data_IF_883061157590
#
_entry.id   IF_883061157590
#
_cell.length_a   1.000
_cell.length_b   1.000
_cell.length_c   1.000
_cell.angle_alpha   90.00
_cell.angle_beta   90.00
_cell.angle_gamma   90.00
#
_symmetry.space_group_name_H-M   'P 1'
#
loop_
_entity.id
_entity.type
_entity.pdbx_description
1 polymer ?
#
# COMPACT_ATOMS: atom_id res chain seq x y z
N UNK A 1 -54.75 -20.80 14.11
CA UNK A 1 -56.00 -19.93 15.19
C UNK A 1 -55.91 -20.61 16.53
N UNK A 2 -55.17 -19.68 17.47
CA UNK A 2 -55.15 -19.70 19.21
C UNK A 2 -55.69 -18.48 19.24
N UNK A 3 -56.16 -18.64 19.94
CA UNK A 3 -57.10 -17.10 20.25
C UNK A 3 -56.88 -16.83 21.93
N UNK A 4 -56.68 -15.33 22.27
CA UNK A 4 -57.11 -14.82 23.81
C UNK A 4 -55.68 -14.85 24.79
N UNK A 5 -55.64 -14.40 25.56
CA UNK A 5 -56.46 -12.93 26.41
C UNK A 5 -54.89 -11.88 26.69
N UNK A 6 -55.53 -10.64 26.61
CA UNK A 6 -56.08 -9.73 27.42
C UNK A 6 -55.80 -9.20 29.19
N UNK A 7 -56.17 -8.00 28.95
CA UNK A 7 -56.45 -7.23 30.23
C UNK A 7 -55.10 -6.93 31.24
N UNK A 8 -54.80 -5.44 31.86
CA UNK A 8 -55.26 -4.30 32.03
C UNK A 8 -54.39 -3.53 32.84
N UNK A 9 -54.40 -2.13 32.17
CA UNK A 9 -54.41 -1.08 32.62
C UNK A 9 -54.02 0.41 33.77
N UNK A 10 -53.56 0.97 33.22
CA UNK A 10 -53.60 2.24 33.90
C UNK A 10 -52.55 2.77 35.12
N UNK A 11 -52.07 4.05 35.57
CA UNK A 11 -52.76 5.57 35.38
C UNK A 11 -51.63 6.71 35.38
N UNK A 12 -52.21 7.81 34.78
CA UNK A 12 -52.29 9.05 35.37
C UNK A 12 -51.32 9.46 36.21
N UNK A 13 -50.33 10.87 36.05
CA UNK A 13 -51.04 12.14 36.12
C UNK A 13 -49.83 12.88 36.05
N UNK A 14 -50.01 14.09 35.90
CA UNK A 14 -48.56 15.33 35.23
C UNK A 14 -48.31 16.20 36.47
N UNK A 15 -47.07 17.02 35.84
CA UNK A 15 -47.03 18.03 37.24
C UNK A 15 -45.78 19.11 35.77
N UNK A 16 -46.20 20.31 35.50
CA UNK A 16 -46.07 21.86 36.22
C UNK A 16 -44.76 22.21 36.72
N UNK A 17 -44.23 23.15 36.40
CA UNK A 17 -44.48 24.54 36.01
C UNK A 17 -42.77 24.80 35.49
N UNK A 18 -42.58 26.21 35.12
CA UNK A 18 -41.75 27.30 35.59
C UNK A 18 -40.60 27.30 34.55
N UNK A 19 -40.01 28.40 33.66
CA UNK A 19 -40.05 29.50 33.77
C UNK A 19 -39.11 30.27 33.45
N UNK A 20 -38.69 31.18 32.50
CA UNK A 20 -38.16 32.33 32.47
C UNK A 20 -36.35 33.05 31.66
N UNK A 21 -36.42 33.45 31.35
CA UNK A 21 -35.23 34.02 31.25
C UNK A 21 -34.23 33.87 29.74
N UNK A 22 -34.86 34.83 28.64
CA UNK A 22 -34.03 35.68 28.60
C UNK A 22 -32.65 35.82 27.91
N UNK A 23 -32.37 35.85 26.79
CA UNK A 23 -30.80 37.07 26.32
C UNK A 23 -30.91 37.08 24.86
N UNK A 24 -30.97 38.43 24.29
CA UNK A 24 -30.41 39.31 23.12
C UNK A 24 -28.73 38.59 22.28
N UNK A 25 -28.18 38.88 21.45
CA UNK A 25 -28.72 39.26 20.04
C UNK A 25 -27.61 39.01 19.30
N UNK A 26 -27.43 39.43 17.87
CA UNK A 26 -26.71 39.49 17.19
C UNK A 26 -26.39 38.61 15.80
N UNK A 27 -26.69 40.05 14.80
CA UNK A 27 -26.76 40.01 12.97
C UNK A 27 -25.66 39.05 12.69
N UNK A 28 -25.24 38.08 11.99
CA UNK A 28 -24.47 38.12 10.87
C UNK A 28 -24.70 37.60 9.60
N UNK A 29 -23.87 38.74 8.72
CA UNK A 29 -24.56 38.73 7.19
C UNK A 29 -23.57 37.48 6.87
N UNK A 30 -24.43 36.78 5.93
CA UNK A 30 -23.45 36.52 4.71
C UNK A 30 -23.75 34.68 4.34
N UNK A 31 -23.76 34.38 3.12
CA UNK A 31 -24.25 33.40 2.53
C UNK A 31 -24.96 32.78 2.75
N UNK A 32 -26.27 32.29 1.91
CA UNK A 32 -27.25 31.23 1.72
C UNK A 32 -26.47 30.47 0.31
N UNK A 33 -25.18 30.19 0.39
CA UNK A 33 -25.00 29.18 -1.00
C UNK A 33 -25.54 27.83 -0.75
N UNK A 34 -26.09 27.62 -1.34
CA UNK A 34 -27.03 26.97 -2.42
C UNK A 34 -26.41 25.15 -2.32
N UNK A 35 -26.36 24.49 -1.30
CA UNK A 35 -25.75 23.19 -1.22
C UNK A 35 -26.02 22.38 -2.37
N UNK A 36 -27.31 22.64 -3.33
CA UNK A 36 -27.61 21.61 -4.32
C UNK A 36 -26.68 22.00 -5.69
N UNK A 37 -25.85 23.17 -5.49
CA UNK A 37 -25.46 23.35 -6.89
C UNK A 37 -24.07 22.65 -6.63
N UNK A 38 -23.35 22.39 -5.33
CA UNK A 38 -21.78 21.85 -4.95
C UNK A 38 -21.98 20.65 -5.41
N UNK A 39 -23.08 19.75 -5.53
CA UNK A 39 -23.10 18.05 -5.88
C UNK A 39 -23.23 18.00 -7.34
N UNK A 40 -23.62 18.94 -8.16
CA UNK A 40 -23.73 18.57 -9.87
C UNK A 40 -22.30 18.72 -10.26
N UNK A 41 -21.87 19.75 -9.79
CA UNK A 41 -20.42 20.40 -10.64
C UNK A 41 -19.18 19.27 -10.60
N UNK A 42 -18.86 18.69 -9.18
CA UNK A 42 -18.67 17.49 -9.06
C UNK A 42 -18.48 15.97 -9.33
N UNK A 43 -20.36 15.95 -10.03
CA UNK A 43 -20.59 14.20 -10.64
C UNK A 43 -20.30 14.90 -12.40
N UNK A 44 -20.16 16.44 -12.51
CA UNK A 44 -19.89 16.30 -14.22
C UNK A 44 -18.28 16.49 -14.04
N UNK A 45 -17.95 16.87 -13.32
CA UNK A 45 -16.25 16.37 -13.24
C UNK A 45 -15.98 15.33 -13.12
N UNK A 46 -16.32 14.48 -12.46
CA UNK A 46 -15.68 13.16 -11.85
C UNK A 46 -16.28 12.08 -13.87
N UNK A 47 -17.33 12.30 -13.96
CA UNK A 47 -17.81 11.62 -15.57
C UNK A 47 -17.12 11.92 -16.20
N UNK A 48 -16.77 13.06 -16.98
CA UNK A 48 -16.25 12.90 -18.32
C UNK A 48 -14.83 13.01 -17.75
N UNK A 49 -13.91 12.67 -17.06
CA UNK A 49 -12.86 12.42 -16.77
C UNK A 49 -12.46 10.93 -16.88
N UNK A 50 -13.72 10.16 -16.68
CA UNK A 50 -13.41 8.64 -16.36
C UNK A 50 -13.49 8.34 -18.06
N UNK A 51 -14.59 8.74 -18.84
CA UNK A 51 -14.49 8.16 -19.81
C UNK A 51 -13.43 8.42 -20.95
N UNK A 52 -12.68 9.49 -21.01
CA UNK A 52 -11.61 9.99 -21.80
C UNK A 52 -10.34 8.71 -21.51
N UNK A 53 -10.18 8.95 -20.06
CA UNK A 53 -8.86 8.22 -19.46
C UNK A 53 -8.85 6.72 -19.75
N UNK A 54 -10.58 6.23 -19.91
CA UNK A 54 -10.75 4.70 -20.03
C UNK A 54 -10.28 4.52 -21.89
N UNK A 55 -11.26 5.11 -22.53
CA UNK A 55 -10.47 5.11 -23.84
C UNK A 55 -9.24 5.10 -24.50
N UNK A 56 -8.56 5.89 -24.03
CA UNK A 56 -7.12 6.19 -24.11
C UNK A 56 -6.62 4.63 -23.43
N UNK A 57 -6.93 4.13 -22.25
CA UNK A 57 -6.45 2.80 -21.30
C UNK A 57 -6.55 1.83 -22.54
N UNK A 58 -8.04 1.60 -22.95
CA UNK A 58 -8.18 0.01 -23.70
C UNK A 58 -7.00 0.47 -25.33
N UNK A 59 -7.06 1.56 -25.56
CA UNK A 59 -6.20 1.37 -27.02
C UNK A 59 -4.42 0.99 -26.54
N UNK A 60 -4.40 1.65 -25.40
CA UNK A 60 -2.72 1.54 -25.25
C UNK A 60 -2.60 0.05 -24.72
N UNK A 61 -3.66 -0.69 -23.82
CA UNK A 61 -3.64 -2.24 -24.13
C UNK A 61 -3.71 -2.78 -24.49
N UNK A 62 -4.59 -2.49 -26.10
CA UNK A 62 -4.49 -3.61 -27.20
C UNK A 62 -3.63 -3.11 -27.48
N UNK A 63 -2.58 -2.09 -27.89
CA UNK A 63 -1.43 -2.09 -28.49
C UNK A 63 -0.26 -2.97 -27.35
N UNK A 64 -0.43 -3.20 -26.51
CA UNK A 64 0.44 -3.78 -25.42
C UNK A 64 0.46 -5.58 -26.07
N UNK A 65 -0.80 -6.16 -26.27
CA UNK A 65 -0.88 -7.09 -26.77
C UNK A 65 -0.50 -7.41 -27.88
N UNK A 66 -0.01 -6.73 -28.96
CA UNK A 66 -0.02 -6.38 -29.74
C UNK A 66 1.88 -6.48 -30.22
N UNK A 67 2.16 -5.88 -29.27
CA UNK A 67 3.66 -5.51 -29.05
C UNK A 67 4.45 -5.72 -27.77
N UNK A 68 5.12 -7.07 -28.25
CA UNK A 68 5.92 -7.45 -26.61
C UNK A 68 6.72 -6.74 -26.26
N UNK A 69 7.21 -5.86 -25.77
CA UNK A 69 7.85 -5.29 -25.58
C UNK A 69 7.41 -5.66 -23.83
N UNK A 70 9.02 -5.77 -23.24
CA UNK A 70 9.48 -5.86 -22.10
C UNK A 70 9.12 -4.92 -20.90
N UNK A 71 9.45 -4.88 -19.47
CA UNK A 71 9.30 -4.10 -18.37
C UNK A 71 9.86 -2.79 -18.80
N UNK A 72 11.84 -3.63 -19.20
CA UNK A 72 12.95 -2.69 -19.34
C UNK A 72 13.03 -1.54 -20.18
N UNK A 73 11.88 -2.30 -21.58
CA UNK A 73 11.68 -1.57 -22.73
C UNK A 73 10.98 -0.68 -22.73
N UNK A 74 9.89 -0.72 -21.91
CA UNK A 74 8.47 0.57 -21.46
C UNK A 74 9.45 1.43 -20.45
N UNK A 75 10.34 0.90 -19.83
CA UNK A 75 11.37 2.08 -18.39
C UNK A 75 11.58 2.62 -19.55
N UNK A 76 12.60 2.03 -20.51
CA UNK A 76 13.51 3.30 -21.46
C UNK A 76 13.10 4.16 -22.63
N UNK A 77 12.00 3.87 -22.67
CA UNK A 77 10.94 4.55 -23.89
C UNK A 77 11.44 6.10 -23.10
N UNK A 78 11.68 7.04 -24.36
CA UNK A 78 11.77 8.43 -24.23
C UNK A 78 10.79 9.22 -24.23
N UNK A 79 10.72 10.15 -22.76
CA UNK A 79 9.62 10.96 -22.48
C UNK A 79 10.24 12.15 -23.75
N UNK A 80 8.95 12.69 -24.36
CA UNK A 80 8.87 13.71 -25.37
C UNK A 80 8.14 13.25 -26.71
N UNK A 81 9.07 12.11 -27.20
CA UNK A 81 8.41 11.87 -28.56
C UNK A 81 7.43 10.83 -28.93
N UNK A 82 7.35 9.77 -27.86
CA UNK A 82 6.25 8.19 -27.95
C UNK A 82 5.08 8.49 -26.80
N UNK A 83 5.54 8.34 -25.71
CA UNK A 83 4.55 8.68 -24.51
C UNK A 83 5.10 10.19 -23.03
N UNK A 84 3.69 10.30 -22.43
CA UNK A 84 4.31 10.93 -21.51
C UNK A 84 4.92 9.72 -20.03
N UNK A 85 5.20 10.66 -19.20
CA UNK A 85 5.58 9.67 -17.71
C UNK A 85 4.17 9.02 -17.22
N UNK A 86 3.24 9.67 -16.89
CA UNK A 86 2.22 9.01 -16.36
C UNK A 86 1.65 7.86 -17.61
N UNK A 87 1.24 7.86 -18.88
CA UNK A 87 0.78 7.05 -19.55
C UNK A 87 2.16 5.73 -19.46
N UNK A 88 3.59 5.69 -19.37
CA UNK A 88 4.56 5.12 -19.37
C UNK A 88 4.44 4.52 -17.88
N UNK A 89 4.01 5.09 -16.78
CA UNK A 89 3.98 4.66 -15.64
C UNK A 89 2.77 3.49 -15.54
N UNK A 90 1.40 3.63 -16.39
CA UNK A 90 0.20 2.89 -16.32
C UNK A 90 0.62 1.73 -17.50
N UNK A 91 1.64 2.28 -18.12
CA UNK A 91 1.80 0.87 -18.80
C UNK A 91 2.72 -0.26 -18.27
N UNK A 92 3.46 0.15 -17.76
CA UNK A 92 4.57 -0.38 -16.86
C UNK A 92 3.54 -1.21 -15.66
N UNK A 93 2.32 -0.16 -15.03
CA UNK A 93 1.17 -1.07 -13.82
C UNK A 93 0.36 -2.25 -14.77
N UNK A 94 0.11 -2.11 -16.09
CA UNK A 94 -1.17 -2.86 -16.77
C UNK A 94 0.00 -3.75 -17.03
N UNK A 95 1.13 -3.76 -17.43
CA UNK A 95 2.41 -5.09 -17.55
C UNK A 95 2.85 -5.77 -16.45
N UNK A 96 2.66 -5.17 -15.48
CA UNK A 96 3.08 -6.05 -14.13
C UNK A 96 1.74 -6.54 -13.56
N UNK A 97 0.97 -5.86 -13.80
CA UNK A 97 -0.73 -6.46 -13.19
C UNK A 97 -1.02 -7.94 -14.45
N UNK A 98 -0.97 -7.57 -15.09
CA UNK A 98 -1.71 -8.89 -16.78
C UNK A 98 -1.78 -10.21 -16.42
N UNK A 99 -2.54 -11.09 -16.40
CA UNK A 99 -3.70 -10.53 -17.46
C UNK A 99 -4.90 -9.92 -16.60
N UNK A 100 -4.58 -9.36 -15.38
CA UNK A 100 -5.62 -8.35 -14.30
C UNK A 100 -5.63 -7.31 -14.79
N UNK A 101 -6.63 -6.67 -15.11
CA UNK A 101 -7.03 -5.30 -15.36
C UNK A 101 -6.44 -4.17 -14.28
N UNK A 102 -6.01 -2.97 -14.80
CA UNK A 102 -5.41 -2.34 -13.42
C UNK A 102 -6.46 -1.56 -12.82
N UNK A 103 -7.60 -1.37 -13.72
CA UNK A 103 -9.24 -0.13 -12.87
C UNK A 103 -9.55 -1.82 -11.69
N UNK A 104 -9.68 -2.67 -12.31
CA UNK A 104 -9.85 -4.14 -11.70
C UNK A 104 -9.17 -4.24 -10.32
N UNK A 105 -7.52 -4.56 -10.51
CA UNK A 105 -6.95 -4.24 -9.35
C UNK A 105 -6.90 -3.37 -8.47
N UNK A 106 -7.21 -2.14 -8.48
CA UNK A 106 -7.65 -1.12 -7.71
C UNK A 106 -8.97 -1.12 -7.35
N UNK A 107 -9.97 -1.37 -7.84
CA UNK A 107 -10.92 -1.92 -6.68
C UNK A 107 -11.43 -2.67 -6.21
N UNK A 108 -10.90 -4.16 -6.66
CA UNK A 108 -11.14 -5.47 -5.79
C UNK A 108 -9.74 -5.95 -5.16
N UNK A 109 -8.76 -5.69 -5.22
CA UNK A 109 -7.31 -6.01 -4.86
C UNK A 109 -6.39 -5.32 -3.38
N UNK A 110 -6.23 -3.74 -4.47
CA UNK A 110 -5.59 -2.91 -3.55
C UNK A 110 -6.00 -2.67 -2.49
N UNK A 111 -4.85 -2.90 -1.32
CA UNK A 111 -4.86 -2.61 0.54
C UNK A 111 -6.27 -3.82 0.45
N UNK A 112 -6.89 -4.81 -0.17
CA UNK A 112 -8.04 -5.53 0.55
C UNK A 112 -7.67 -7.03 0.20
N UNK A 113 -7.69 -7.17 -0.95
CA UNK A 113 -6.77 -8.27 -1.08
C UNK A 113 -5.46 -9.44 -1.45
N UNK A 114 -4.77 -10.15 -1.23
CA UNK A 114 -4.05 -10.65 -2.19
C UNK A 114 -4.24 -11.05 -3.32
N UNK A 115 -3.71 -10.77 -4.26
CA UNK A 115 -3.46 -11.35 -5.88
C UNK A 115 -2.77 -11.72 -6.19
N UNK A 116 -2.26 -12.76 -6.61
CA UNK A 116 -1.84 -13.87 -7.46
C UNK A 116 -1.52 -14.01 -8.97
N UNK A 117 -0.58 -13.22 -9.63
CA UNK A 117 -1.09 -13.22 -11.27
C UNK A 117 -0.27 -14.62 -11.65
N UNK A 118 -0.66 -15.93 -11.89
CA UNK A 118 -0.21 -16.93 -12.72
C UNK A 118 0.41 -16.47 -14.02
N UNK A 119 2.07 -16.57 -14.27
CA UNK A 119 2.70 -16.22 -15.74
C UNK A 119 2.87 -17.46 -16.36
N UNK A 120 2.38 -17.97 -18.43
CA UNK A 120 2.81 -18.55 -18.79
C UNK A 120 4.48 -18.81 -18.94
N UNK A 121 4.68 -17.68 -19.49
CA UNK A 121 5.97 -17.50 -19.92
C UNK A 121 6.79 -17.26 -18.53
N UNK A 122 7.80 -17.89 -18.91
CA UNK A 122 9.09 -18.55 -17.87
C UNK A 122 9.83 -16.94 -18.18
N UNK A 123 10.13 -16.21 -18.94
CA UNK A 123 10.97 -15.28 -19.35
C UNK A 123 10.47 -14.00 -19.31
N UNK A 124 9.43 -13.71 -18.61
CA UNK A 124 8.78 -12.41 -18.39
C UNK A 124 9.27 -11.51 -17.76
N UNK A 125 9.94 -11.43 -16.70
CA UNK A 125 11.26 -11.17 -15.50
C UNK A 125 12.77 -11.15 -15.83
N UNK A 126 13.10 -12.22 -16.87
CA UNK A 126 14.49 -12.01 -17.32
C UNK A 126 15.35 -10.87 -17.08
N UNK A 127 14.90 -10.42 -18.00
CA UNK A 127 15.31 -8.75 -18.29
C UNK A 127 15.45 -7.92 -16.54
N UNK A 128 14.11 -8.09 -16.04
CA UNK A 128 14.41 -6.80 -14.76
C UNK A 128 15.50 -7.56 -14.20
N UNK A 129 15.89 -8.67 -13.46
CA UNK A 129 16.90 -8.81 -12.39
C UNK A 129 17.68 -10.32 -13.04
N UNK A 130 18.50 -10.78 -13.15
CA UNK A 130 19.75 -12.06 -12.86
C UNK A 130 20.47 -12.09 -12.18
N UNK A 131 20.88 -13.00 -11.95
CA UNK A 131 22.40 -13.71 -11.32
C UNK A 131 23.54 -13.02 -11.73
N UNK A 132 23.66 -12.56 -12.76
CA UNK A 132 24.80 -12.44 -13.30
C UNK A 132 24.64 -10.83 -13.45
N UNK A 133 23.97 -10.03 -13.03
CA UNK A 133 23.42 -8.89 -12.61
C UNK A 133 23.96 -8.49 -11.50
N UNK A 134 23.41 -9.31 -10.52
CA UNK A 134 23.49 -9.50 -9.30
C UNK A 134 25.12 -9.31 -8.87
N UNK A 135 25.73 -10.63 -9.74
CA UNK A 135 27.14 -10.64 -9.33
C UNK A 135 28.19 -9.83 -9.80
N UNK A 136 27.59 -8.53 -11.20
CA UNK A 136 28.12 -7.46 -11.32
C UNK A 136 28.20 -6.18 -10.36
N UNK A 137 26.62 -6.22 -9.64
CA UNK A 137 26.83 -5.60 -8.64
C UNK A 137 27.51 -5.35 -7.27
N UNK A 138 27.62 -6.79 -7.05
CA UNK A 138 28.00 -7.10 -5.60
C UNK A 138 29.85 -7.13 -5.77
N UNK A 139 30.34 -6.94 -6.89
CA UNK A 139 31.58 -7.08 -7.30
C UNK A 139 32.20 -6.07 -7.80
N UNK A 140 31.32 -5.06 -8.06
CA UNK A 140 31.53 -3.31 -8.63
C UNK A 140 31.49 -2.07 -7.61
N UNK A 141 30.30 -2.62 -6.51
CA UNK A 141 29.50 -1.66 -5.69
C UNK A 141 30.19 -2.20 -4.00
N UNK A 142 30.58 -0.80 -3.18
CA UNK A 142 30.53 -1.40 -1.72
C UNK A 142 29.49 -1.47 -1.31
N UNK A 143 29.23 -2.26 -0.16
CA UNK A 143 27.70 -3.21 0.41
C UNK A 143 28.07 -2.76 1.59
N UNK A 144 27.11 -2.57 2.17
CA UNK A 144 26.95 -2.50 3.82
C UNK A 144 26.32 -3.39 4.20
N UNK A 145 26.02 -4.12 5.74
CA UNK A 145 25.04 -5.41 6.08
C UNK A 145 24.59 -4.13 7.22
N UNK A 146 23.15 -4.54 6.89
CA UNK A 146 22.35 -3.92 7.25
C UNK A 146 21.16 -2.49 6.20
N UNK A 147 22.42 -1.91 5.58
CA UNK A 147 22.00 -0.79 4.79
C UNK A 147 21.85 -1.10 3.47
N UNK A 148 22.39 -2.28 2.56
CA UNK A 148 22.57 -2.72 1.21
C UNK A 148 22.16 -3.92 0.96
N UNK A 149 22.54 -4.92 1.71
CA UNK A 149 22.72 -6.59 1.93
C UNK A 149 22.26 -7.04 3.66
N UNK A 150 21.36 -7.98 3.32
CA UNK A 150 20.95 -8.62 4.95
C UNK A 150 20.59 -9.95 4.43
N UNK A 151 21.54 -10.71 5.09
CA UNK A 151 21.43 -12.28 5.31
C UNK A 151 19.97 -12.88 6.86
N UNK A 152 19.03 -13.33 5.80
CA UNK A 152 17.98 -14.63 6.07
C UNK A 152 18.51 -16.05 6.50
N UNK A 153 18.34 -16.03 7.67
CA UNK A 153 18.68 -17.82 7.76
C UNK A 153 16.90 -18.61 8.02
N UNK A 154 16.17 -19.08 7.04
CA UNK A 154 15.16 -19.41 6.83
C UNK A 154 14.47 -20.56 7.89
N UNK A 155 15.48 -21.07 8.47
CA UNK A 155 15.43 -22.00 9.83
C UNK A 155 15.02 -21.21 11.11
N UNK A 156 15.41 -20.02 11.28
CA UNK A 156 15.10 -19.39 12.38
C UNK A 156 14.01 -18.42 12.04
N UNK A 157 13.45 -17.88 11.04
CA UNK A 157 12.27 -17.06 10.83
C UNK A 157 10.80 -17.69 11.29
N UNK A 158 10.91 -19.15 10.75
CA UNK A 158 9.55 -19.90 11.12
C UNK A 158 9.41 -19.59 12.34
N UNK A 159 10.16 -19.44 13.31
CA UNK A 159 10.07 -19.58 15.19
C UNK A 159 9.37 -18.45 15.86
N UNK A 160 9.74 -17.37 15.00
CA UNK A 160 8.81 -15.60 15.10
C UNK A 160 7.68 -15.74 15.40
N UNK A 161 6.77 -16.29 14.66
CA UNK A 161 5.39 -15.78 14.35
C UNK A 161 4.50 -16.40 15.57
N UNK A 162 4.81 -16.57 16.72
CA UNK A 162 3.98 -16.44 18.18
C UNK A 162 3.68 -15.20 18.51
N UNK A 163 2.63 -14.44 18.48
CA UNK A 163 2.23 -13.40 18.90
C UNK A 163 2.58 -13.50 20.39
N UNK A 164 3.48 -12.55 21.08
CA UNK A 164 3.60 -12.66 22.53
C UNK A 164 1.80 -12.32 23.17
N UNK A 165 1.33 -13.43 23.55
CA UNK A 165 0.18 -13.06 24.05
C UNK A 165 0.63 -12.22 25.43
N UNK A 166 -0.15 -11.46 25.66
CA UNK A 166 -0.50 -10.56 27.22
C UNK A 166 0.31 -11.52 28.23
N UNK A 167 1.34 -11.13 28.72
CA UNK A 167 1.54 -11.52 29.92
C UNK A 167 1.65 -9.70 31.41
N UNK A 168 1.32 -9.67 31.92
CA UNK A 168 0.38 -9.14 33.23
C UNK A 168 2.00 -8.04 33.36
N UNK A 169 1.62 -6.76 33.38
CA UNK A 169 2.39 -5.83 34.47
C UNK A 169 2.95 -6.26 35.61
N UNK A 170 4.20 -6.21 35.89
CA UNK A 170 5.19 -6.21 36.92
C UNK A 170 5.67 -4.54 36.94
N UNK A 171 5.19 -4.04 37.78
CA UNK A 171 5.54 -2.61 38.37
C UNK A 171 6.95 -2.69 38.89
N UNK A 172 8.06 -2.66 38.72
CA UNK A 172 9.46 -2.56 39.24
C UNK A 172 9.74 -1.04 39.41
N UNK A 173 9.49 -0.66 40.47
CA UNK A 173 10.04 1.28 40.69
C UNK A 173 11.64 0.65 40.90
N UNK A 174 12.15 1.81 40.22
CA UNK A 174 14.03 2.56 40.85
C UNK A 174 14.99 1.80 41.02
N UNK A 175 15.76 2.16 39.97
CA UNK A 175 17.17 2.32 39.52
C UNK A 175 17.47 3.06 38.56
N UNK A 176 18.33 4.03 38.04
CA UNK A 176 19.30 4.17 37.38
C UNK A 176 19.87 3.19 36.48
N UNK A 177 19.79 3.45 35.47
CA UNK A 177 21.06 3.33 34.69
C UNK A 177 21.80 4.17 33.54
N UNK A 178 22.60 4.27 33.12
CA UNK A 178 22.94 5.47 32.30
C UNK A 178 22.44 5.29 30.70
N UNK A 179 22.80 6.32 29.74
CA UNK A 179 22.30 6.97 28.48
C UNK A 179 23.27 6.18 28.46
N UNK A 180 22.77 5.23 27.72
CA UNK A 180 24.00 4.46 26.46
C UNK A 180 23.75 4.88 25.38
N UNK A 181 24.66 5.94 25.11
CA UNK A 181 24.56 6.26 23.81
C UNK A 181 24.89 4.75 23.01
N UNK A 182 23.76 4.45 22.08
CA UNK A 182 24.26 3.35 21.61
C UNK A 182 25.27 3.87 20.39
N UNK A 183 26.37 3.52 20.36
CA UNK A 183 27.56 4.11 19.71
C UNK A 183 26.71 2.96 18.23
N UNK A 184 26.80 3.53 17.63
CA UNK A 184 26.01 2.60 16.23
C UNK A 184 27.57 2.13 15.45
N UNK A 185 27.63 0.57 15.74
CA UNK A 185 28.77 0.18 15.26
C UNK A 185 29.06 0.46 13.84
N UNK A 186 30.22 0.82 13.36
CA UNK A 186 30.72 1.33 11.96
C UNK A 186 29.75 -0.02 11.23
N UNK A 187 28.93 0.26 9.96
CA UNK A 187 28.63 -0.31 8.80
C UNK A 187 29.48 -1.16 8.35
N UNK A 188 29.28 -2.55 8.52
CA UNK A 188 29.61 -3.48 8.24
C UNK A 188 29.88 -3.64 6.93
N UNK A 189 30.88 -3.32 6.67
CA UNK A 189 31.17 -4.04 4.94
C UNK A 189 31.29 -5.47 4.53
N UNK A 190 30.93 -5.73 3.54
CA UNK A 190 30.64 -7.02 3.45
C UNK A 190 30.70 -7.58 2.02
N UNK A 191 31.90 -7.97 1.14
CA UNK A 191 32.58 -8.43 0.06
C UNK A 191 31.52 -9.29 -0.47
N UNK A 192 31.78 -9.35 -1.95
CA UNK A 192 31.33 -10.25 -2.68
C UNK A 192 31.08 -11.88 -2.34
N UNK A 193 32.37 -12.37 -2.06
CA UNK A 193 32.87 -13.77 -2.06
C UNK A 193 32.11 -14.30 -0.61
N UNK A 194 31.77 -13.06 0.69
CA UNK A 194 31.63 -13.23 1.64
C UNK A 194 29.98 -13.27 1.30
N UNK A 195 29.22 -12.71 0.20
CA UNK A 195 27.44 -12.88 0.03
C UNK A 195 27.42 -14.31 -0.38
N UNK A 196 28.50 -14.70 -1.37
CA UNK A 196 28.27 -16.15 -2.15
C UNK A 196 28.29 -17.33 -0.88
N UNK A 197 29.38 -16.73 0.10
CA UNK A 197 29.55 -17.97 0.97
C UNK A 197 27.81 -18.11 2.08
N UNK A 198 27.57 -17.35 2.18
CA UNK A 198 26.41 -17.26 2.79
C UNK A 198 25.22 -17.67 2.60
N UNK A 199 25.12 -17.01 0.80
CA UNK A 199 24.13 -17.92 -0.09
C UNK A 199 24.72 -19.50 0.00
N UNK A 200 25.02 -20.32 -0.11
CA UNK A 200 26.09 -21.64 -0.02
C UNK A 200 25.52 -22.26 1.14
N UNK A 201 25.82 -21.53 2.68
CA UNK A 201 25.45 -22.04 3.36
C UNK A 201 23.82 -22.05 3.14
N UNK A 202 23.34 -21.81 2.63
CA UNK A 202 21.94 -21.85 2.91
C UNK A 202 21.11 -20.54 3.49
N UNK A 203 21.87 -19.38 3.76
CA UNK A 203 21.39 -18.24 3.84
C UNK A 203 20.61 -17.46 2.49
N UNK A 204 19.21 -17.23 2.71
CA UNK A 204 18.70 -16.13 1.78
C UNK A 204 19.45 -15.03 1.39
N UNK A 205 20.00 -13.96 0.66
CA UNK A 205 20.64 -13.08 0.56
C UNK A 205 19.56 -12.29 0.27
N UNK A 206 19.17 -11.05 1.02
CA UNK A 206 17.53 -9.83 0.70
C UNK A 206 18.84 -8.73 0.26
N UNK A 207 18.44 -8.27 -1.48
CA UNK A 207 19.32 -6.40 -0.90
C UNK A 207 18.43 -5.32 -0.84
N UNK A 208 18.34 -4.65 0.16
CA UNK A 208 17.77 -3.78 0.88
C UNK A 208 17.70 -2.43 -0.32
N UNK A 209 19.05 -1.67 -0.97
CA UNK A 209 19.17 -0.90 -1.91
C UNK A 209 19.76 -1.30 -2.52
N UNK A 210 19.50 -0.97 -4.18
CA UNK A 210 20.75 -1.56 -4.73
C UNK A 210 21.46 -0.27 -5.52
#
# INVERSE_FOLDING_TARGET
KRQMTSLEKNSDVPHMDAGDDEDEDEDEFGERVTEAGSNMVSSILETELEDGVEEQLRDITAIFDAVQLSLLDIANLKDGDDLSSTEKATLLLSKILNPVDAQFFYKSYWEKNALHCPREDEQYFKKVTSRKLLERVFNKQLLFEGLNVSFIDPLKVSVSNVPASDEENVDNDGASDAGSETEEAPAREVRSSEIWENYKNGLTVKLLTP
#
